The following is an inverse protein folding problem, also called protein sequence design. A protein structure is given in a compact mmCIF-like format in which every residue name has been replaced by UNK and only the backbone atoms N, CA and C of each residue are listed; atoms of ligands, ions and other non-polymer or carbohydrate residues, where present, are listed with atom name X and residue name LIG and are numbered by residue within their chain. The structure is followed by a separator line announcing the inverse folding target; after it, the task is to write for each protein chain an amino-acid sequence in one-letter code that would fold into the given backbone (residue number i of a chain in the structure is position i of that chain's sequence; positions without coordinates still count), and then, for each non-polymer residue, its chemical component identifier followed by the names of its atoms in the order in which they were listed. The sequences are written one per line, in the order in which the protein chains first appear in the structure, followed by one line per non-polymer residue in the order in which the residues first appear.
data_IF_343062956827
#
_entry.id   IF_343062956827
#
_cell.length_a   1.000
_cell.length_b   1.000
_cell.length_c   1.000
_cell.angle_alpha   90.00
_cell.angle_beta   90.00
_cell.angle_gamma   90.00
#
_symmetry.space_group_name_H-M   'P 1'
#
loop_
_entity.id
_entity.type
_entity.pdbx_description
1 polymer ?
#
# COMPACT_ATOMS: atom_id res chain seq x y z
N UNK A 1 -37.46 15.97 81.73
CA UNK A 1 -38.26 16.10 80.80
C UNK A 1 -38.71 17.44 80.26
N UNK A 2 -38.07 18.39 80.21
CA UNK A 2 -38.80 19.47 79.35
C UNK A 2 -38.00 20.06 78.01
N UNK A 3 -38.72 19.82 76.94
CA UNK A 3 -38.50 19.93 75.21
C UNK A 3 -37.96 21.21 75.54
N UNK A 4 -36.86 21.56 74.09
CA UNK A 4 -36.48 23.15 73.80
C UNK A 4 -37.28 23.59 72.79
N UNK A 5 -37.33 24.87 73.37
CA UNK A 5 -38.76 25.66 72.35
C UNK A 5 -38.78 25.80 71.06
N UNK A 6 -39.84 25.73 70.39
CA UNK A 6 -40.15 25.83 68.42
C UNK A 6 -39.31 26.83 67.84
N UNK A 7 -38.64 26.33 66.76
CA UNK A 7 -37.80 27.67 66.33
C UNK A 7 -39.00 28.34 65.11
N UNK A 8 -38.85 29.34 65.06
CA UNK A 8 -39.82 30.50 64.62
C UNK A 8 -39.59 30.09 62.87
N UNK A 9 -40.66 29.71 62.02
CA UNK A 9 -40.80 29.29 60.45
C UNK A 9 -41.15 30.62 59.87
N UNK A 10 -40.81 31.68 60.19
CA UNK A 10 -41.27 33.04 59.22
C UNK A 10 -40.41 33.61 58.90
N UNK A 11 -39.35 33.04 57.66
CA UNK A 11 -38.37 33.47 56.87
C UNK A 11 -38.61 33.55 55.56
N UNK A 12 -39.40 34.11 54.46
CA UNK A 12 -39.33 33.69 53.42
C UNK A 12 -37.99 33.58 52.50
N UNK A 13 -37.58 32.69 51.55
CA UNK A 13 -36.48 32.67 50.91
C UNK A 13 -35.87 33.76 49.86
N UNK A 14 -34.56 34.73 50.55
CA UNK A 14 -34.66 35.60 49.72
C UNK A 14 -34.49 35.46 47.84
N UNK A 15 -34.97 35.73 47.02
CA UNK A 15 -35.14 35.72 45.72
C UNK A 15 -33.64 36.14 45.22
N UNK A 16 -33.02 35.42 44.44
CA UNK A 16 -31.74 35.86 43.81
C UNK A 16 -31.80 36.33 42.84
N UNK A 17 -31.10 37.38 42.62
CA UNK A 17 -31.39 38.39 41.28
C UNK A 17 -30.92 37.91 39.65
N UNK A 18 -31.71 37.75 38.83
CA UNK A 18 -31.76 37.21 37.45
C UNK A 18 -30.23 37.78 37.25
N UNK A 19 -29.41 36.35 36.23
CA UNK A 19 -28.34 36.13 35.56
C UNK A 19 -28.63 37.30 34.72
N UNK A 20 -27.34 38.27 34.74
CA UNK A 20 -27.07 38.93 32.91
C UNK A 20 -26.90 37.60 32.18
N UNK A 21 -27.76 38.06 30.87
CA UNK A 21 -27.80 37.30 29.85
C UNK A 21 -26.34 37.20 28.98
N UNK A 22 -25.85 36.25 28.75
CA UNK A 22 -24.64 36.14 28.12
C UNK A 22 -24.46 36.64 26.58
N UNK A 23 -24.19 37.51 25.98
CA UNK A 23 -24.08 38.16 24.71
C UNK A 23 -23.82 36.73 23.46
N UNK A 24 -24.68 36.90 22.21
CA UNK A 24 -24.54 35.63 21.31
C UNK A 24 -23.05 35.91 20.84
N UNK A 25 -22.06 34.56 21.06
CA UNK A 25 -20.92 34.63 20.73
C UNK A 25 -21.10 33.79 19.00
N UNK A 26 -21.07 34.55 18.16
CA UNK A 26 -20.75 34.39 16.91
C UNK A 26 -19.32 33.37 16.84
N UNK A 27 -20.11 32.06 16.39
CA UNK A 27 -18.87 30.68 16.69
C UNK A 27 -18.69 30.88 14.89
N UNK A 28 -17.88 31.99 14.50
CA UNK A 28 -17.29 31.59 13.22
C UNK A 28 -16.75 29.99 13.04
N UNK A 29 -17.51 29.48 12.10
CA UNK A 29 -17.38 27.98 11.37
C UNK A 29 -15.88 27.63 11.45
N UNK A 30 -15.34 26.77 12.45
CA UNK A 30 -14.03 26.21 12.14
C UNK A 30 -13.53 25.84 11.07
N UNK A 31 -12.61 26.38 10.20
CA UNK A 31 -12.07 25.60 8.68
C UNK A 31 -11.88 24.30 9.13
N UNK A 32 -12.33 23.69 8.47
CA UNK A 32 -11.94 22.38 8.68
C UNK A 32 -10.52 22.23 7.71
N UNK A 33 -9.27 22.31 8.71
CA UNK A 33 -8.37 21.88 7.79
C UNK A 33 -8.12 20.46 7.67
N UNK A 34 -9.24 20.32 6.76
CA UNK A 34 -8.44 18.78 5.83
C UNK A 34 -7.20 18.58 5.62
N UNK A 35 -6.41 18.70 5.82
CA UNK A 35 -5.22 19.09 4.86
C UNK A 35 -4.98 18.35 3.70
N UNK A 36 -4.43 18.75 2.72
CA UNK A 36 -4.49 17.95 1.28
C UNK A 36 -4.35 16.69 1.39
N UNK A 37 -5.14 15.84 0.65
CA UNK A 37 -4.78 14.68 0.41
C UNK A 37 -3.79 14.62 -0.59
N UNK A 38 -2.28 13.84 -0.34
CA UNK A 38 -1.53 13.21 -1.06
C UNK A 38 -1.90 12.83 -1.83
N UNK A 39 -1.32 13.14 -3.57
CA UNK A 39 -1.57 12.04 -4.06
C UNK A 39 -0.56 10.50 -3.96
N UNK A 40 -1.12 9.46 -4.65
CA UNK A 40 -0.39 8.56 -4.66
C UNK A 40 1.08 8.36 -4.43
N UNK A 41 1.63 8.65 -5.46
CA UNK A 41 3.29 9.13 -5.76
C UNK A 41 3.99 10.12 -4.85
N UNK A 42 3.54 11.41 -3.87
CA UNK A 42 3.19 11.67 -3.17
C UNK A 42 3.71 11.27 -2.02
N UNK A 43 2.18 9.99 -1.51
CA UNK A 43 2.38 9.19 -0.27
C UNK A 43 4.09 8.65 0.09
N UNK A 44 4.42 7.97 -1.83
CA UNK A 44 5.30 7.02 -1.91
C UNK A 44 6.49 7.88 -1.46
N UNK A 45 6.59 8.67 -2.34
CA UNK A 45 8.54 10.01 -2.28
C UNK A 45 8.13 10.28 -0.74
N UNK A 46 6.98 10.57 0.23
CA UNK A 46 6.99 10.97 1.60
C UNK A 46 7.65 9.68 2.44
N UNK A 47 6.86 8.50 2.32
CA UNK A 47 7.39 7.66 2.91
C UNK A 47 8.90 7.36 2.53
N UNK A 48 9.31 7.04 1.52
CA UNK A 48 10.96 6.97 1.01
C UNK A 48 11.62 8.18 1.66
N UNK A 49 11.20 9.73 1.77
CA UNK A 49 11.77 10.44 2.67
C UNK A 49 11.82 10.33 4.40
N UNK A 50 11.27 9.86 4.64
CA UNK A 50 10.79 9.13 6.04
C UNK A 50 11.45 8.42 6.43
N UNK A 51 12.03 7.27 5.77
CA UNK A 51 12.72 6.03 5.96
C UNK A 51 14.33 6.67 5.76
N UNK A 52 14.40 7.20 4.80
CA UNK A 52 16.16 7.74 4.26
C UNK A 52 16.30 9.12 6.22
N UNK A 53 15.09 9.57 6.38
CA UNK A 53 15.63 10.70 7.22
C UNK A 53 15.91 9.51 8.86
N UNK A 54 14.82 8.52 8.95
CA UNK A 54 15.11 7.73 10.45
C UNK A 54 16.69 7.02 9.76
N UNK A 55 16.92 6.63 9.14
CA UNK A 55 18.49 5.80 8.81
C UNK A 55 19.49 7.18 8.89
N UNK A 56 19.47 8.12 8.53
CA UNK A 56 20.40 9.31 8.64
C UNK A 56 20.44 9.85 10.42
N UNK A 57 19.44 9.62 10.88
CA UNK A 57 19.26 9.96 12.40
C UNK A 57 19.95 9.11 13.26
N UNK A 58 19.60 7.55 12.49
CA UNK A 58 20.37 6.42 13.33
C UNK A 58 21.56 6.56 13.27
N UNK A 59 22.10 6.94 11.84
CA UNK A 59 23.73 7.32 12.16
C UNK A 59 24.31 8.10 12.57
N UNK A 60 23.71 9.43 12.13
CA UNK A 60 23.75 10.51 13.57
C UNK A 60 24.30 9.92 14.86
N UNK A 61 23.36 9.00 15.43
CA UNK A 61 22.79 8.64 17.03
C UNK A 61 24.07 7.44 16.93
N UNK A 62 24.66 6.99 16.16
CA UNK A 62 25.79 5.48 16.80
C UNK A 62 26.89 6.72 16.33
N UNK A 63 26.88 7.81 15.58
CA UNK A 63 28.29 8.49 15.43
C UNK A 63 28.46 9.42 16.63
N UNK A 64 27.95 10.25 17.50
CA UNK A 64 27.77 10.67 18.49
C UNK A 64 27.92 9.69 19.47
N UNK A 65 27.21 8.70 19.80
CA UNK A 65 27.67 7.83 21.22
C UNK A 65 28.92 7.25 20.96
N UNK A 66 30.08 6.99 19.89
CA UNK A 66 31.24 6.23 19.52
C UNK A 66 32.14 8.03 19.71
N UNK A 67 32.19 8.74 19.47
CA UNK A 67 32.34 9.98 19.97
C UNK A 67 32.86 10.20 20.95
N UNK A 68 31.79 10.35 21.34
CA UNK A 68 31.43 10.82 23.29
C UNK A 68 32.13 9.88 24.26
N UNK A 69 32.23 8.30 23.74
CA UNK A 69 33.05 7.10 24.14
C UNK A 69 34.23 7.44 24.17
N UNK A 70 35.26 7.39 22.79
CA UNK A 70 36.50 7.58 22.21
C UNK A 70 37.08 8.46 23.40
N UNK A 71 36.02 9.89 23.55
CA UNK A 71 36.64 11.51 24.07
C UNK A 71 36.55 11.03 25.77
N UNK A 72 35.73 10.13 26.35
CA UNK A 72 35.78 10.17 27.69
C UNK A 72 37.40 9.00 27.78
N UNK A 73 37.85 8.12 26.81
CA UNK A 73 39.41 7.20 27.26
C UNK A 73 40.32 7.99 26.50
N UNK A 74 39.93 9.26 25.94
CA UNK A 74 40.86 10.05 25.50
C UNK A 74 41.38 10.96 26.69
N UNK A 75 42.88 11.80 26.68
CA UNK A 75 43.07 13.11 27.48
C UNK A 75 42.46 14.17 27.37
N UNK A 76 41.79 13.96 26.36
CA UNK A 76 40.68 15.25 25.32
C UNK A 76 39.15 15.17 25.76
N UNK A 77 38.87 15.72 27.33
CA UNK A 77 37.34 15.39 27.15
C UNK A 77 36.53 16.54 26.16
N UNK A 78 36.13 16.00 25.22
CA UNK A 78 34.86 16.70 24.46
C UNK A 78 33.55 16.48 25.55
N UNK A 79 32.69 17.35 25.41
CA UNK A 79 31.63 17.75 26.19
C UNK A 79 30.39 17.60 24.97
N UNK A 80 29.35 16.47 25.28
CA UNK A 80 28.61 15.73 24.60
C UNK A 80 27.53 16.99 23.88
N UNK A 81 27.74 18.66 24.14
CA UNK A 81 27.13 19.29 23.13
C UNK A 81 28.14 19.42 22.10
N UNK A 82 29.66 19.57 22.40
CA UNK A 82 30.71 20.07 21.41
C UNK A 82 29.98 18.47 20.26
N UNK A 83 30.21 17.64 20.84
CA UNK A 83 29.91 16.41 19.91
C UNK A 83 28.46 16.56 19.18
N UNK A 84 27.57 17.03 19.77
CA UNK A 84 26.35 16.69 18.92
C UNK A 84 26.06 18.16 17.98
N UNK A 85 27.05 19.11 18.28
CA UNK A 85 27.83 20.33 16.89
C UNK A 85 27.97 19.68 15.77
N UNK A 86 29.55 19.14 16.21
CA UNK A 86 30.33 18.37 15.38
C UNK A 86 29.78 17.27 14.18
N UNK A 87 28.78 16.29 14.75
CA UNK A 87 27.77 15.34 14.46
C UNK A 87 26.94 16.01 13.44
N UNK A 88 26.24 17.41 13.78
CA UNK A 88 25.28 18.35 13.18
C UNK A 88 25.92 18.60 11.71
N UNK A 89 27.85 19.48 11.89
CA UNK A 89 28.18 19.78 10.68
C UNK A 89 28.51 18.71 9.74
N UNK A 90 29.17 17.01 10.07
CA UNK A 90 28.97 15.95 9.65
C UNK A 90 28.38 15.20 8.76
N UNK A 91 26.82 15.73 9.28
CA UNK A 91 25.68 14.83 8.92
C UNK A 91 24.37 15.55 8.93
N UNK A 92 24.54 16.83 9.02
CA UNK A 92 23.10 17.54 8.61
C UNK A 92 21.89 17.08 9.73
N UNK A 93 22.19 16.27 10.60
CA UNK A 93 20.80 15.71 11.44
C UNK A 93 21.42 15.90 13.24
N UNK A 94 20.46 16.76 13.26
CA UNK A 94 21.06 17.04 15.07
C UNK A 94 20.22 15.43 16.22
N UNK A 95 21.31 15.47 17.21
CA UNK A 95 21.26 14.77 18.01
C UNK A 95 20.77 15.40 19.53
N UNK A 96 20.04 15.02 20.36
CA UNK A 96 20.36 15.65 22.07
C UNK A 96 21.22 15.40 22.94
N UNK A 97 22.06 16.32 23.41
CA UNK A 97 22.76 16.14 23.87
C UNK A 97 22.57 14.85 24.81
N UNK A 98 21.44 15.04 25.61
CA UNK A 98 20.66 14.63 26.87
C UNK A 98 20.93 13.06 26.35
N UNK A 99 20.54 12.69 25.33
CA UNK A 99 20.09 11.47 24.15
C UNK A 99 21.59 10.84 24.03
N UNK A 100 22.62 11.58 23.81
CA UNK A 100 23.92 11.25 23.66
C UNK A 100 24.56 10.38 24.86
N UNK A 101 24.18 11.20 26.30
CA UNK A 101 25.04 10.92 27.64
C UNK A 101 23.99 9.53 27.55
N UNK A 102 22.71 9.82 27.84
CA UNK A 102 21.86 8.86 28.53
C UNK A 102 22.94 6.93 27.87
N UNK A 103 22.57 7.20 26.41
CA UNK A 103 23.07 5.99 25.60
C UNK A 103 24.62 5.26 26.18
N UNK A 104 25.46 6.46 26.26
CA UNK A 104 27.36 6.21 26.84
C UNK A 104 27.25 5.86 27.75
N UNK A 105 25.74 6.23 28.93
CA UNK A 105 26.13 5.58 30.18
C UNK A 105 25.30 4.65 30.71
N UNK A 106 23.76 4.36 29.51
CA UNK A 106 23.51 2.84 29.35
C UNK A 106 24.56 1.64 28.93
N UNK A 107 25.58 2.13 28.67
CA UNK A 107 26.57 1.48 27.89
C UNK A 107 26.25 0.85 26.16
N UNK A 108 25.38 1.60 26.41
CA UNK A 108 24.86 1.77 24.60
C UNK A 108 25.77 2.51 23.49
N UNK A 109 26.77 2.28 23.36
CA UNK A 109 27.36 2.59 22.26
C UNK A 109 27.95 2.13 20.78
N UNK A 110 27.69 2.81 19.66
CA UNK A 110 27.35 2.75 18.51
C UNK A 110 25.74 2.00 18.10
N UNK A 111 25.14 2.35 19.01
CA UNK A 111 23.60 1.39 18.65
C UNK A 111 22.57 2.49 18.36
N UNK A 112 21.46 1.73 17.51
CA UNK A 112 20.55 2.25 17.22
C UNK A 112 19.78 3.26 18.42
N UNK A 113 19.01 4.59 18.41
CA UNK A 113 18.10 4.64 19.52
C UNK A 113 16.92 3.11 19.11
N UNK A 114 16.54 3.48 20.84
CA UNK A 114 15.10 3.01 21.02
C UNK A 114 14.09 2.78 20.48
N UNK A 115 13.21 1.80 19.49
CA UNK A 115 12.33 1.98 18.66
C UNK A 115 11.23 2.49 20.04
N UNK A 116 10.34 3.60 19.14
CA UNK A 116 9.81 4.24 20.10
C UNK A 116 8.18 3.42 19.89
N UNK A 117 7.55 3.03 21.12
CA UNK A 117 6.43 2.45 21.22
C UNK A 117 6.29 1.45 21.99
N UNK A 118 5.74 1.05 22.50
CA UNK A 118 5.26 -0.48 23.09
C UNK A 118 5.89 -1.30 21.84
N UNK A 119 6.41 -3.05 21.94
CA UNK A 119 6.98 -3.79 21.64
C UNK A 119 5.07 -4.24 21.28
N UNK A 120 5.02 -5.22 19.81
CA UNK A 120 4.18 -5.36 19.21
C UNK A 120 3.76 -6.82 19.58
N UNK A 121 2.58 -7.41 20.18
CA UNK A 121 2.00 -8.36 20.39
C UNK A 121 2.21 -9.52 19.48
N UNK A 122 2.78 -9.26 18.56
CA UNK A 122 3.09 -10.15 16.88
C UNK A 122 4.19 -10.03 16.75
N UNK A 123 4.73 -10.92 16.63
CA UNK A 123 6.80 -11.15 16.27
C UNK A 123 6.64 -10.67 14.66
N UNK A 124 7.66 -10.35 14.45
CA UNK A 124 7.78 -10.23 12.74
C UNK A 124 8.37 -11.69 12.41
N UNK A 125 8.34 -13.01 13.01
CA UNK A 125 8.10 -13.86 12.24
C UNK A 125 6.77 -14.76 11.80
N UNK A 126 6.05 -14.16 12.87
CA UNK A 126 4.65 -14.67 12.69
C UNK A 126 4.10 -13.88 11.49
N UNK A 127 4.43 -12.27 11.58
CA UNK A 127 3.84 -11.40 10.41
C UNK A 127 4.25 -11.97 9.07
N UNK A 128 5.64 -13.06 9.12
CA UNK A 128 6.12 -13.17 7.81
C UNK A 128 4.91 -14.46 7.20
N UNK A 129 5.14 -15.71 8.08
CA UNK A 129 3.89 -16.42 7.86
C UNK A 129 2.86 -16.19 7.41
N UNK A 130 2.22 -15.34 8.56
CA UNK A 130 0.95 -14.72 7.48
C UNK A 130 0.91 -14.01 6.53
N UNK A 131 2.01 -13.44 6.18
CA UNK A 131 2.15 -12.63 5.14
C UNK A 131 2.33 -13.72 3.54
N UNK A 132 3.06 -14.91 4.06
CA UNK A 132 3.27 -15.78 3.08
C UNK A 132 1.85 -16.26 2.34
N UNK A 133 1.25 -17.11 3.45
CA UNK A 133 0.08 -17.72 3.49
C UNK A 133 -1.10 -16.86 2.78
N UNK A 134 -1.13 -15.23 3.15
CA UNK A 134 -2.23 -14.91 2.18
C UNK A 134 -1.89 -14.71 0.96
N UNK A 135 -0.14 -14.54 0.39
CA UNK A 135 -0.19 -14.16 -0.73
C UNK A 135 -0.28 -16.10 -1.75
N UNK A 136 -0.39 -16.73 -0.45
CA UNK A 136 -0.26 -18.33 -1.95
C UNK A 136 -1.78 -18.28 -2.25
N UNK A 137 -2.82 -17.74 -0.62
CA UNK A 137 -4.15 -17.65 -0.87
C UNK A 137 -4.56 -16.87 -2.71
N UNK A 138 -4.14 -16.08 -2.09
CA UNK A 138 -4.46 -14.76 -3.42
C UNK A 138 -3.99 -15.63 -4.58
N UNK A 139 -3.04 -15.94 -4.76
CA UNK A 139 -2.14 -16.44 -5.92
C UNK A 139 -3.21 -17.82 -6.30
N UNK A 140 -3.78 -18.41 -5.59
CA UNK A 140 -5.30 -19.81 -5.69
C UNK A 140 -6.01 -19.44 -6.23
N UNK A 141 -6.44 -18.09 -5.73
CA UNK A 141 -8.14 -17.73 -6.37
C UNK A 141 -7.65 -16.65 -7.55
N UNK A 142 -6.86 -16.18 -7.74
CA UNK A 142 -6.35 -15.81 -9.21
C UNK A 142 -6.25 -16.65 -10.39
N UNK A 143 -5.70 -18.27 -9.87
CA UNK A 143 -5.48 -18.74 -10.54
C UNK A 143 -6.78 -19.91 -11.05
N UNK A 144 -7.86 -19.63 -9.76
CA UNK A 144 -9.10 -20.76 -10.13
C UNK A 144 -9.93 -19.81 -10.65
N UNK A 145 -9.49 -18.76 -11.43
CA UNK A 145 -10.45 -17.39 -11.63
C UNK A 145 -11.12 -16.65 -11.37
N UNK A 146 -11.27 -17.13 -9.93
CA UNK A 146 -12.39 -15.68 -9.21
C UNK A 146 -12.38 -14.99 -9.51
N UNK A 147 -13.27 -13.64 -8.84
CA UNK A 147 -13.20 -12.42 -8.87
C UNK A 147 -12.28 -12.09 -8.01
N UNK A 148 -11.45 -11.14 -8.20
CA UNK A 148 -10.42 -10.46 -7.29
C UNK A 148 -10.74 -10.22 -6.16
N UNK A 149 -9.64 -10.30 -5.14
CA UNK A 149 -9.84 -10.63 -4.17
C UNK A 149 -9.41 -9.11 -3.42
N UNK A 150 -10.88 -8.59 -3.30
CA UNK A 150 -10.30 -7.07 -2.39
C UNK A 150 -9.88 -6.90 -1.02
N UNK A 151 -9.57 -6.11 -0.79
CA UNK A 151 -8.77 -5.62 0.24
C UNK A 151 -9.65 -5.71 1.50
N UNK A 152 -10.72 -5.18 1.63
CA UNK A 152 -11.81 -5.41 2.69
C UNK A 152 -11.97 -7.33 2.99
N UNK A 153 -11.82 -8.03 1.54
CA UNK A 153 -12.13 -9.58 1.81
C UNK A 153 -11.03 -9.98 2.60
N UNK A 154 -9.35 -9.07 2.54
CA UNK A 154 -8.29 -10.13 2.80
C UNK A 154 -8.40 -9.56 4.57
N UNK A 155 -8.79 -8.74 4.85
CA UNK A 155 -8.73 -7.84 5.81
C UNK A 155 -9.97 -8.42 7.13
N UNK A 156 -11.09 -9.64 6.15
CA UNK A 156 -11.93 -9.91 7.36
C UNK A 156 -11.63 -11.39 7.53
N UNK A 157 -10.71 -12.07 5.89
CA UNK A 157 -10.09 -13.15 6.58
C UNK A 157 -9.16 -13.33 7.38
N UNK A 158 -7.97 -12.40 7.61
CA UNK A 158 -7.25 -11.86 8.49
C UNK A 158 -7.94 -11.62 10.43
N UNK A 159 -8.90 -11.37 9.89
CA UNK A 159 -9.53 -11.48 11.64
C UNK A 159 -9.98 -12.60 11.31
N UNK A 160 -10.49 -13.39 10.84
CA UNK A 160 -10.78 -14.77 11.25
C UNK A 160 -9.82 -15.28 11.43
N UNK A 161 -8.94 -15.36 10.95
CA UNK A 161 -7.68 -16.05 11.26
C UNK A 161 -7.06 -15.84 12.68
N UNK A 162 -7.74 -14.51 13.20
CA UNK A 162 -6.48 -14.21 14.51
C UNK A 162 -7.61 -14.32 15.62
N UNK A 163 -6.88 -15.00 16.84
CA UNK A 163 -7.90 -15.06 17.83
C UNK A 163 -8.38 -13.74 18.47
N UNK A 164 -9.63 -13.49 19.44
CA UNK A 164 -10.05 -12.33 19.99
C UNK A 164 -8.98 -11.14 20.47
N UNK A 165 -8.27 -11.70 21.18
CA UNK A 165 -7.28 -10.74 22.04
C UNK A 165 -6.67 -9.90 20.61
N UNK A 166 -6.27 -10.44 19.66
CA UNK A 166 -5.58 -9.79 19.02
C UNK A 166 -6.20 -8.85 17.35
N UNK A 167 -7.45 -9.16 17.07
CA UNK A 167 -8.58 -9.40 16.47
C UNK A 167 -8.43 -7.01 15.94
N UNK A 168 -8.22 -6.63 17.31
CA UNK A 168 -8.04 -5.40 17.29
C UNK A 168 -7.33 -4.24 16.51
N UNK A 169 -5.56 -5.42 16.31
CA UNK A 169 -4.85 -5.36 15.86
C UNK A 169 -4.69 -5.55 14.42
N UNK A 170 -6.41 -6.08 14.02
CA UNK A 170 -6.04 -6.46 12.64
C UNK A 170 -6.00 -5.18 11.15
N UNK A 171 -6.15 -4.16 11.30
CA UNK A 171 -6.39 -3.48 10.81
C UNK A 171 -4.55 -2.63 10.67
N UNK A 172 -4.41 -2.54 11.78
CA UNK A 172 -2.45 -2.62 11.84
C UNK A 172 -1.10 -3.37 11.48
N UNK A 173 -1.91 -4.39 11.62
CA UNK A 173 -1.34 -6.06 11.41
C UNK A 173 -1.62 -6.11 9.82
N UNK A 174 -2.89 -5.75 9.19
CA UNK A 174 -2.57 -5.60 7.78
C UNK A 174 -2.17 -4.55 6.93
N UNK A 175 -1.97 -3.32 6.98
CA UNK A 175 -0.72 -2.21 6.75
C UNK A 175 0.55 -2.70 7.01
N UNK A 176 1.26 -3.69 7.91
CA UNK A 176 2.55 -4.57 8.37
C UNK A 176 2.62 -5.01 7.46
N UNK A 177 1.84 -5.97 7.29
CA UNK A 177 1.92 -6.96 6.35
C UNK A 177 1.81 -6.47 4.77
N UNK A 178 1.40 -5.65 4.27
CA UNK A 178 1.72 -4.67 2.93
C UNK A 178 2.77 -4.33 2.80
N UNK A 179 3.47 -4.07 4.16
CA UNK A 179 4.40 -3.24 3.70
C UNK A 179 5.67 -3.76 3.89
N UNK A 180 5.29 -4.97 4.59
CA UNK A 180 6.59 -6.05 4.64
C UNK A 180 6.70 -6.63 3.04
N UNK A 181 5.91 -7.13 2.34
CA UNK A 181 5.53 -7.64 0.98
C UNK A 181 4.85 -6.85 0.11
N UNK A 182 4.97 -5.68 -0.01
CA UNK A 182 5.06 -4.45 -0.73
C UNK A 182 5.39 -5.11 -2.18
N UNK A 183 6.39 -5.83 -2.11
CA UNK A 183 6.61 -6.17 -3.76
C UNK A 183 5.75 -7.06 -4.01
N UNK A 184 5.22 -7.93 -3.49
CA UNK A 184 4.29 -8.87 -4.02
C UNK A 184 2.90 -8.72 -4.04
N UNK A 185 2.80 -7.41 -3.49
CA UNK A 185 0.92 -7.54 -2.68
C UNK A 185 0.89 -5.39 -4.19
N UNK A 186 2.13 -4.87 -4.06
CA UNK A 186 2.30 -3.80 -5.40
C UNK A 186 2.36 -4.71 -6.43
N UNK A 187 1.70 -5.78 -7.16
CA UNK A 187 2.02 -6.18 -8.68
C UNK A 187 1.06 -5.35 -9.19
N UNK A 188 1.32 -4.04 -9.98
CA UNK A 188 0.72 -3.60 -11.34
C UNK A 188 0.06 -4.36 -12.06
N UNK A 189 -1.30 -4.83 -12.25
CA UNK A 189 -1.87 -5.72 -13.26
C UNK A 189 -0.85 -5.72 -14.37
N UNK A 190 -0.11 -4.53 -14.90
CA UNK A 190 0.22 -4.72 -16.09
C UNK A 190 1.82 -5.56 -16.25
N UNK A 191 2.48 -6.00 -14.55
CA UNK A 191 3.67 -6.76 -14.69
C UNK A 191 3.02 -8.31 -14.90
N UNK A 192 2.12 -8.53 -14.41
CA UNK A 192 1.11 -10.10 -14.73
C UNK A 192 0.85 -10.62 -16.24
N UNK A 193 0.10 -8.77 -16.75
CA UNK A 193 -0.60 -9.17 -17.97
C UNK A 193 0.76 -9.45 -19.22
N UNK A 194 1.98 -8.62 -18.60
CA UNK A 194 3.07 -8.50 -19.69
C UNK A 194 3.92 -9.97 -18.79
N UNK A 195 4.04 -10.63 -18.16
CA UNK A 195 4.48 -11.77 -18.02
C UNK A 195 3.80 -12.82 -18.59
N UNK A 196 2.41 -12.94 -18.51
CA UNK A 196 1.43 -13.60 -18.87
C UNK A 196 1.45 -13.71 -20.87
N UNK A 197 1.86 -12.28 -21.48
CA UNK A 197 1.93 -12.08 -22.62
C UNK A 197 3.51 -12.97 -22.92
N UNK A 198 4.40 -12.84 -22.68
CA UNK A 198 5.24 -12.92 -22.31
C UNK A 198 5.95 -14.89 -22.29
N UNK A 199 4.63 -15.32 -21.66
CA UNK A 199 4.54 -16.75 -21.16
C UNK A 199 4.33 -17.23 -22.49
N UNK A 200 3.01 -16.78 -23.02
CA UNK A 200 2.35 -16.97 -24.18
C UNK A 200 2.96 -16.62 -25.45
N UNK A 201 3.73 -15.47 -25.61
CA UNK A 201 4.37 -15.49 -27.34
C UNK A 201 5.32 -16.33 -26.94
N UNK A 202 5.75 -17.73 -26.98
CA UNK A 202 6.86 -18.61 -27.34
C UNK A 202 6.57 -19.26 -28.94
N UNK A 203 7.23 -19.59 -29.46
CA UNK A 203 7.22 -20.11 -31.08
C UNK A 203 6.53 -21.48 -30.86
N UNK A 204 6.25 -22.21 -29.72
CA UNK A 204 5.46 -23.32 -29.62
C UNK A 204 4.21 -23.17 -29.51
N UNK A 205 3.63 -21.54 -28.85
CA UNK A 205 2.88 -21.63 -28.75
C UNK A 205 1.89 -21.17 -30.02
N UNK A 206 2.64 -20.01 -30.89
CA UNK A 206 2.32 -19.15 -32.03
C UNK A 206 2.05 -19.99 -32.89
N UNK A 207 2.59 -21.07 -33.40
CA UNK A 207 2.75 -22.33 -34.27
C UNK A 207 1.71 -23.07 -34.28
N UNK A 208 1.29 -23.61 -32.67
CA UNK A 208 0.38 -24.07 -32.31
C UNK A 208 -1.24 -23.60 -32.75
N UNK A 209 -1.58 -21.64 -32.22
CA UNK A 209 -2.04 -21.36 -32.26
C UNK A 209 -2.40 -21.32 -33.85
N UNK A 210 -1.11 -20.80 -34.87
CA UNK A 210 -1.51 -20.44 -36.23
C UNK A 210 -1.84 -21.74 -36.84
N UNK A 211 -1.44 -22.86 -36.47
CA UNK A 211 -2.25 -24.31 -37.01
C UNK A 211 -3.69 -24.58 -36.70
N UNK A 212 -3.79 -24.50 -35.35
CA UNK A 212 -5.15 -24.32 -35.10
C UNK A 212 -6.25 -23.46 -35.58
N UNK A 213 -5.72 -22.22 -35.62
CA UNK A 213 -6.33 -21.27 -36.41
C UNK A 213 -6.53 -21.82 -38.09
N UNK A 214 -5.36 -22.09 -38.72
CA UNK A 214 -6.10 -22.41 -40.05
C UNK A 214 -7.25 -23.74 -39.76
N UNK A 215 -6.80 -24.64 -38.93
CA UNK A 215 -7.66 -25.54 -39.05
C UNK A 215 -9.19 -25.32 -38.60
N UNK A 216 -9.10 -24.26 -37.66
CA UNK A 216 -10.18 -23.87 -37.49
C UNK A 216 -11.31 -23.40 -38.76
N UNK A 217 -10.60 -22.27 -39.80
CA UNK A 217 -10.82 -21.65 -40.19
C UNK A 217 -11.38 -22.81 -42.05
N UNK A 218 -10.45 -23.79 -42.19
CA UNK A 218 -11.27 -24.59 -42.78
C UNK A 218 -11.89 -25.32 -42.54
N UNK A 219 -12.67 -25.99 -41.17
CA UNK A 219 -13.51 -26.76 -40.84
C UNK A 219 -15.09 -25.79 -40.21
N UNK A 220 -15.21 -24.65 -40.41
CA UNK A 220 -16.06 -24.05 -40.52
C UNK A 220 -16.17 -22.97 -42.14
N UNK A 221 -15.40 -23.55 -43.24
CA UNK A 221 -15.53 -22.89 -44.44
C UNK A 221 -15.51 -21.43 -44.41
N UNK A 222 -14.34 -20.74 -43.45
CA UNK A 222 -14.07 -19.58 -43.44
C UNK A 222 -12.95 -19.81 -44.86
N UNK A 223 -12.37 -20.67 -45.12
CA UNK A 223 -10.82 -20.77 -45.98
C UNK A 223 -11.18 -21.88 -46.47
N UNK A 224 -10.57 -21.99 -47.80
CA UNK A 224 -9.62 -23.04 -48.54
C UNK A 224 -8.83 -23.61 -48.30
N UNK A 225 -8.29 -24.64 -48.45
CA UNK A 225 -6.73 -25.30 -48.18
C UNK A 225 -6.30 -25.29 -49.60
N UNK A 226 -6.11 -23.83 -50.07
CA UNK A 226 -5.67 -23.83 -51.32
C UNK A 226 -4.06 -22.70 -51.62
N UNK A 227 -2.94 -23.26 -51.54
CA UNK A 227 -1.72 -22.85 -50.76
C UNK A 227 -1.50 -21.58 -52.54
N UNK A 228 -1.34 -20.31 -51.63
CA UNK A 228 -0.65 -19.20 -52.41
C UNK A 228 0.50 -18.71 -52.42
N UNK A 229 0.80 -18.85 -54.06
CA UNK A 229 2.49 -19.07 -54.31
C UNK A 229 2.69 -16.85 -54.55
N UNK A 230 3.67 -16.59 -54.35
CA UNK A 230 4.56 -15.69 -55.26
C UNK A 230 4.60 -15.37 -56.49
N UNK A 231 5.07 -14.62 -57.16
CA UNK A 231 5.73 -14.54 -58.03
C UNK A 231 7.07 -15.05 -58.25
N UNK A 232 7.62 -15.18 -57.26
CA UNK A 232 9.14 -15.63 -56.98
C UNK A 232 9.22 -16.96 -56.86
N UNK A 233 7.60 -17.91 -57.13
CA UNK A 233 7.10 -19.53 -56.58
C UNK A 233 7.58 -19.67 -54.94
N UNK A 234 7.69 -18.99 -54.30
CA UNK A 234 7.53 -18.77 -52.40
C UNK A 234 5.63 -18.98 -52.17
N UNK A 235 5.98 -20.15 -51.31
CA UNK A 235 5.00 -20.25 -50.68
C UNK A 235 4.56 -18.66 -49.78
N UNK A 236 3.67 -17.63 -49.74
CA UNK A 236 2.98 -16.93 -49.14
C UNK A 236 1.94 -17.31 -47.86
N UNK A 237 1.01 -18.39 -48.35
CA UNK A 237 -0.36 -18.81 -47.12
C UNK A 237 -0.51 -20.01 -47.89
N UNK A 238 -0.94 -21.08 -46.49
CA UNK A 238 -1.52 -22.27 -46.44
C UNK A 238 -2.52 -22.11 -47.10
N UNK A 239 -3.71 -20.97 -46.85
CA UNK A 239 -5.08 -21.03 -47.13
C UNK A 239 -5.63 -19.95 -47.64
N UNK A 240 -6.27 -20.40 -48.54
CA UNK A 240 -7.13 -18.92 -49.19
C UNK A 240 -8.40 -18.73 -49.03
N UNK A 241 -8.30 -17.21 -48.69
CA UNK A 241 -10.14 -16.58 -48.34
C UNK A 241 -10.47 -16.48 -49.58
N UNK A 242 -11.99 -16.96 -50.09
CA UNK A 242 -12.78 -16.68 -50.83
C UNK A 242 -12.72 -14.88 -50.87
N UNK A 243 -13.12 -13.91 -52.17
CA UNK A 243 -13.22 -13.15 -52.15
C UNK A 243 -14.18 -12.02 -51.45
N UNK A 244 -15.38 -12.82 -51.62
CA UNK A 244 -16.51 -12.44 -50.68
C UNK A 244 -16.50 -12.03 -48.98
N UNK A 245 -15.60 -13.71 -48.47
CA UNK A 245 -15.49 -13.65 -47.20
C UNK A 245 -14.47 -12.34 -46.89
N UNK A 246 -13.10 -12.37 -47.96
CA UNK A 246 -12.07 -11.48 -47.33
C UNK A 246 -12.95 -9.72 -47.51
N UNK A 247 -13.74 -9.36 -48.01
CA UNK A 247 -14.54 -8.66 -47.86
C UNK A 247 -15.60 -8.45 -46.60
N UNK A 248 -15.77 -9.50 -46.19
CA UNK A 248 -16.61 -9.41 -44.85
C UNK A 248 -15.28 -9.23 -43.44
N UNK A 249 -14.39 -9.47 -43.68
CA UNK A 249 -13.14 -8.99 -42.98
C UNK A 249 -12.84 -7.99 -42.55
N UNK A 250 -13.53 -7.11 -41.84
CA UNK A 250 -13.36 -6.07 -41.61
C UNK A 250 -12.05 -5.24 -41.01
N UNK A 251 -11.56 -4.27 -41.83
CA UNK A 251 -10.04 -3.82 -41.04
C UNK A 251 -10.67 -4.06 -39.64
N UNK A 252 -9.51 -4.49 -38.70
CA UNK A 252 -9.53 -4.64 -37.36
C UNK A 252 -8.90 -3.22 -36.82
N UNK A 253 -8.18 -2.88 -37.88
CA UNK A 253 -7.35 -1.51 -37.23
C UNK A 253 -8.78 -0.25 -36.97
N UNK A 254 -9.71 -0.48 -38.05
CA UNK A 254 -11.11 0.69 -38.24
C UNK A 254 -11.93 0.60 -37.30
N UNK A 255 -12.06 -0.56 -36.32
CA UNK A 255 -12.63 -1.03 -35.39
C UNK A 255 -11.98 -0.63 -34.16
N UNK A 256 -12.37 0.28 -33.32
CA UNK A 256 -11.89 0.69 -32.12
C UNK A 256 -12.82 0.02 -31.56
N UNK A 257 -12.57 -1.48 -31.28
CA UNK A 257 -12.36 -2.28 -30.30
C UNK A 257 -11.26 -2.21 -29.36
N UNK A 258 -11.45 -1.76 -28.37
CA UNK A 258 -10.17 -2.08 -26.87
C UNK A 258 -10.55 -3.25 -26.13
N UNK A 259 -9.65 -4.45 -26.92
CA UNK A 259 -9.28 -5.94 -26.42
C UNK A 259 -9.30 -6.09 -25.54
N UNK A 260 -8.63 -4.66 -24.44
CA UNK A 260 -8.60 -5.13 -22.75
C UNK A 260 -9.91 -4.64 -22.03
N UNK A 261 -10.33 -4.12 -22.63
CA UNK A 261 -11.81 -3.66 -22.30
C UNK A 261 -11.93 -2.50 -21.15
N UNK A 262 -10.57 -1.91 -21.69
CA UNK A 262 -10.14 -0.64 -21.59
C UNK A 262 -11.47 0.76 -20.99
N UNK A 263 -12.11 0.43 -22.47
CA UNK A 263 -13.51 1.83 -22.28
C UNK A 263 -14.08 1.23 -21.50
N UNK A 264 -14.15 1.42 -20.72
CA UNK A 264 -15.21 1.35 -19.62
C UNK A 264 -16.92 1.78 -19.44
N UNK A 265 -17.48 0.88 -20.96
CA UNK A 265 -18.38 0.45 -21.06
C UNK A 265 -18.72 -0.99 -20.87
N UNK A 266 -18.67 -1.61 -19.91
CA UNK A 266 -19.19 -3.09 -19.25
C UNK A 266 -20.50 -3.46 -20.58
N UNK A 267 -20.02 -4.78 -20.80
CA UNK A 267 -20.98 -5.22 -21.89
C UNK A 267 -22.09 -5.47 -21.54
N UNK A 268 -23.32 -4.84 -21.85
CA UNK A 268 -24.23 -5.53 -21.79
C UNK A 268 -24.93 -5.97 -23.21
N UNK A 269 -25.72 -7.20 -23.10
CA UNK A 269 -26.22 -7.97 -24.19
C UNK A 269 -27.31 -6.80 -25.03
N UNK A 270 -27.64 -6.77 -26.03
CA UNK A 270 -28.88 -5.80 -26.52
C UNK A 270 -30.00 -6.34 -26.13
N UNK A 271 -30.50 -5.67 -25.44
CA UNK A 271 -32.25 -6.12 -25.71
C UNK A 271 -33.03 -6.23 -26.48
N UNK A 272 -33.17 -7.75 -26.56
CA UNK A 272 -33.77 -7.92 -27.31
C UNK A 272 -35.00 -7.02 -27.74
N UNK A 273 -35.54 -6.62 -29.03
CA UNK A 273 -36.72 -6.10 -29.27
C UNK A 273 -37.66 -7.78 -29.61
#
# INVERSE_FOLDING_TARGET
RSAPPPMDASVPPRALPPKPGRAPTVRLPKASDRGFRLLPNQVVKHEAQKLKRKRNKSAATKMATKMLAAAKDSSEKMSSTEVSNKVFEETGESVPPSTIRMMVDQGRVGESPARRGSKGKITDEIVHVIADAMLTYIALTQSTQEAEQTITKLKRLLNNMLPDHLKSTSNTLFERIRKFRADCMSVDNQYFVELRRLLWTTDYNFETWHHFFEEFLVDFGFAERKPTFDNSGKKIASISLGPDQARRIVNLDESSLSLDGSDGRSGGRPASV
#
